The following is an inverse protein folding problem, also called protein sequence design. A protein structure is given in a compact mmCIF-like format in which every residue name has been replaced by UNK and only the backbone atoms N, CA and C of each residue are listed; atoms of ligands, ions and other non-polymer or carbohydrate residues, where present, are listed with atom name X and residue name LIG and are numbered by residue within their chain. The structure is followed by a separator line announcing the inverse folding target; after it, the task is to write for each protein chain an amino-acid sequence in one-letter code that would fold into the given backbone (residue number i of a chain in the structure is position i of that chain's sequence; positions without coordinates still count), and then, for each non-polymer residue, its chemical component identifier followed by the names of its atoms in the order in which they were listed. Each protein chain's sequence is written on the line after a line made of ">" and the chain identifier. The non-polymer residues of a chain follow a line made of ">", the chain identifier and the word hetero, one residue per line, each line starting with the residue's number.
data_IF_832113857879
#
_entry.id   IF_832113857879
#
_cell.length_a   1.000
_cell.length_b   1.000
_cell.length_c   1.000
_cell.angle_alpha   90.00
_cell.angle_beta   90.00
_cell.angle_gamma   90.00
#
_symmetry.space_group_name_H-M   'P 1'
#
loop_
_entity.id
_entity.type
_entity.pdbx_description
1 polymer ?
#
# COMPACT_ATOMS: atom_id res chain seq x y z
N UNK A 1 -14.02 7.87 -10.78
CA UNK A 1 -13.18 9.15 -9.75
C UNK A 1 -14.29 10.24 -10.02
N UNK A 2 -14.45 10.84 -11.23
CA UNK A 2 -15.32 11.73 -11.17
C UNK A 2 -17.02 11.72 -10.19
N UNK A 3 -17.56 10.37 -10.69
CA UNK A 3 -18.59 10.16 -10.46
C UNK A 3 -18.88 9.66 -8.91
N UNK A 4 -17.86 9.03 -7.85
CA UNK A 4 -17.76 9.29 -6.50
C UNK A 4 -17.65 10.49 -5.86
N UNK A 5 -16.87 11.33 -6.75
CA UNK A 5 -16.90 13.09 -6.29
C UNK A 5 -18.40 13.18 -6.29
N UNK A 6 -18.72 13.43 -7.12
CA UNK A 6 -20.10 13.91 -7.79
C UNK A 6 -21.15 13.77 -6.51
N UNK A 7 -21.06 12.44 -6.38
CA UNK A 7 -22.11 11.54 -5.19
C UNK A 7 -21.70 12.37 -4.02
N UNK A 8 -20.34 12.14 -3.41
CA UNK A 8 -20.20 12.82 -2.31
C UNK A 8 -20.30 13.80 -1.82
N UNK A 9 -20.37 14.95 -2.98
CA UNK A 9 -20.87 16.76 -2.98
C UNK A 9 -22.30 16.44 -2.88
N UNK A 10 -23.04 15.58 -3.42
CA UNK A 10 -24.41 15.36 -3.53
C UNK A 10 -25.10 15.36 -2.35
N UNK A 11 -24.56 14.48 -1.52
CA UNK A 11 -24.94 13.31 -0.39
C UNK A 11 -24.63 13.89 0.93
N UNK A 12 -23.52 14.79 1.12
CA UNK A 12 -23.07 15.51 2.10
C UNK A 12 -23.52 16.82 2.10
N UNK A 13 -24.59 16.82 3.35
CA UNK A 13 -25.53 18.26 3.15
C UNK A 13 -25.06 19.38 4.29
N UNK A 14 -23.81 19.16 4.38
CA UNK A 14 -22.82 19.88 5.85
C UNK A 14 -21.76 20.13 5.16
N UNK A 15 -21.16 21.26 5.25
CA UNK A 15 -19.36 22.14 4.50
C UNK A 15 -19.03 22.53 6.13
N UNK A 16 -17.80 22.11 6.71
CA UNK A 16 -17.18 21.47 5.75
C UNK A 16 -16.99 19.70 5.36
N UNK A 17 -17.07 18.84 4.38
CA UNK A 17 -16.77 17.98 3.93
C UNK A 17 -16.11 16.79 5.27
N UNK A 18 -16.15 16.09 5.99
CA UNK A 18 -15.76 15.13 6.85
C UNK A 18 -14.54 14.48 6.30
N UNK A 19 -13.93 13.94 7.03
CA UNK A 19 -12.75 12.86 6.52
C UNK A 19 -13.81 11.52 6.91
N UNK A 20 -14.60 11.26 7.81
CA UNK A 20 -15.54 10.41 7.65
C UNK A 20 -16.33 10.58 6.43
N UNK A 21 -16.89 11.19 6.28
CA UNK A 21 -18.02 11.71 4.85
C UNK A 21 -17.39 10.48 3.70
N UNK A 22 -15.76 11.38 3.40
CA UNK A 22 -14.96 10.98 2.28
C UNK A 22 -14.64 9.29 2.20
N UNK A 23 -14.37 9.18 3.48
CA UNK A 23 -13.99 7.47 3.87
C UNK A 23 -15.12 6.65 3.86
N UNK A 24 -16.94 6.82 4.06
CA UNK A 24 -17.96 6.81 3.96
C UNK A 24 -18.15 6.13 2.15
N UNK A 25 -17.77 6.92 1.86
CA UNK A 25 -18.20 7.02 0.08
C UNK A 25 -16.83 5.95 -0.66
N UNK A 26 -15.68 6.28 -0.19
CA UNK A 26 -14.50 5.67 -0.90
C UNK A 26 -13.91 4.47 -0.77
N UNK A 27 -14.59 4.25 0.48
CA UNK A 27 -14.31 2.60 1.48
C UNK A 27 -14.49 1.83 0.23
N UNK A 28 -13.91 0.79 -0.27
CA UNK A 28 -14.28 -0.38 -1.25
C UNK A 28 -13.76 0.31 -3.06
N UNK A 29 -13.35 1.52 -2.93
CA UNK A 29 -12.74 1.62 -4.31
C UNK A 29 -11.15 1.25 -4.20
N UNK A 30 -11.31 0.46 -4.84
CA UNK A 30 -9.91 -0.66 -5.07
C UNK A 30 -9.10 0.07 -4.88
N UNK A 31 -8.55 1.22 -5.36
CA UNK A 31 -7.26 1.77 -5.81
C UNK A 31 -7.05 2.85 -4.18
N UNK A 32 -8.11 3.08 -3.77
CA UNK A 32 -8.44 3.65 -2.50
C UNK A 32 -7.90 2.85 -1.66
N UNK A 33 -8.50 1.19 -0.90
CA UNK A 33 -8.16 0.24 -0.63
C UNK A 33 -7.20 0.03 -0.89
N UNK A 34 -6.07 -0.05 -1.90
CA UNK A 34 -4.93 -0.92 -1.43
C UNK A 34 -3.76 0.46 -1.89
N UNK A 35 -4.18 1.53 -1.76
CA UNK A 35 -3.23 2.61 -1.27
C UNK A 35 -3.42 2.58 0.72
N UNK A 36 -4.84 2.90 0.81
CA UNK A 36 -4.84 2.53 2.47
C UNK A 36 -3.98 1.64 3.05
N UNK A 37 -4.07 0.23 2.27
CA UNK A 37 -3.46 -0.93 2.98
C UNK A 37 -1.88 -0.75 2.66
N UNK A 38 -1.56 -0.73 1.65
CA UNK A 38 -0.21 0.03 1.56
C UNK A 38 0.59 0.83 2.34
N UNK A 39 0.13 1.94 3.05
CA UNK A 39 0.42 3.06 3.58
C UNK A 39 0.75 2.22 5.07
N UNK A 40 -0.15 1.58 5.41
CA UNK A 40 -0.23 0.80 6.60
C UNK A 40 1.15 -0.41 6.84
N UNK A 41 1.78 -0.95 5.65
CA UNK A 41 2.34 -2.14 5.47
C UNK A 41 3.34 -1.22 5.51
N UNK A 42 4.04 0.25 5.34
CA UNK A 42 5.04 0.93 5.18
C UNK A 42 5.60 1.16 6.62
N UNK A 43 4.47 1.65 7.17
CA UNK A 43 4.26 2.42 8.70
C UNK A 43 4.53 0.74 9.59
N UNK A 44 4.81 -0.45 9.16
CA UNK A 44 4.77 -1.45 10.14
C UNK A 44 3.89 -1.51 10.91
N UNK A 45 2.84 -1.51 10.35
CA UNK A 45 1.26 -1.41 10.82
C UNK A 45 0.33 -2.72 10.57
N UNK A 46 1.13 -4.37 10.52
CA UNK A 46 0.50 -4.85 10.21
C UNK A 46 -0.68 -5.61 10.62
N UNK A 47 -1.48 -5.50 11.86
CA UNK A 47 -2.39 -5.65 12.41
C UNK A 47 -3.80 -4.64 11.51
N UNK A 48 -3.27 -3.40 11.32
CA UNK A 48 -4.52 -2.70 10.04
C UNK A 48 -4.04 -2.93 9.17
N UNK A 49 -2.61 -3.42 8.50
CA UNK A 49 -3.17 -3.66 7.14
C UNK A 49 -3.92 -5.01 6.77
N UNK A 50 -3.85 -6.35 7.54
CA UNK A 50 -4.29 -6.83 7.39
C UNK A 50 -5.90 -7.10 7.43
N UNK A 51 -6.23 -6.16 8.24
CA UNK A 51 -7.87 -6.12 8.48
C UNK A 51 -8.25 -5.25 7.41
N UNK A 52 -7.36 -4.31 6.76
CA UNK A 52 -7.93 -3.34 5.49
C UNK A 52 -7.98 -4.40 4.25
N UNK A 53 -7.46 -5.30 4.63
CA UNK A 53 -6.80 -5.98 3.04
C UNK A 53 -8.23 -6.97 3.01
N UNK A 54 -8.79 -7.51 4.41
CA UNK A 54 -9.71 -8.62 4.75
C UNK A 54 -10.93 -7.85 4.22
N UNK A 55 -10.81 -6.40 4.48
CA UNK A 55 -12.85 -5.89 4.74
C UNK A 55 -12.35 -5.41 2.75
N UNK A 56 -11.23 -5.19 2.43
CA UNK A 56 -11.56 -4.55 0.86
C UNK A 56 -11.66 -5.93 -0.19
N UNK A 57 -11.11 -6.69 0.31
CA UNK A 57 -11.38 -8.40 -0.32
C UNK A 57 -12.58 -8.47 0.03
N UNK A 58 -13.31 -8.28 0.81
CA UNK A 58 -14.53 -8.79 0.59
C UNK A 58 -15.82 -7.58 0.32
N UNK A 59 -15.28 -6.49 0.02
CA UNK A 59 -16.15 -5.28 -0.43
C UNK A 59 -16.17 -5.58 -1.98
N UNK A 60 -14.63 -6.34 -2.31
CA UNK A 60 -14.86 -6.09 -3.93
C UNK A 60 -13.64 -7.00 -4.66
N UNK A 61 -13.78 -7.68 -5.32
CA UNK A 61 -12.87 -8.76 -5.80
C UNK A 61 -11.82 -8.28 -6.83
N UNK A 62 -11.68 -6.81 -7.06
CA UNK A 62 -10.87 -6.42 -7.94
C UNK A 62 -9.64 -5.76 -7.24
N UNK A 63 -9.80 -5.77 -5.97
CA UNK A 63 -9.37 -5.13 -4.71
C UNK A 63 -6.90 -5.78 -5.05
N UNK A 64 -7.15 -6.65 -5.20
CA UNK A 64 -5.96 -7.51 -5.30
C UNK A 64 -4.80 -6.91 -6.37
N UNK A 65 -4.87 -6.62 -7.73
CA UNK A 65 -4.01 -5.50 -8.35
C UNK A 65 -3.90 -4.28 -7.72
N UNK A 66 -4.55 -3.75 -7.63
CA UNK A 66 -4.72 -2.32 -6.51
C UNK A 66 -3.40 -2.72 -6.00
N UNK A 67 -3.70 -3.22 -4.52
CA UNK A 67 -3.04 -3.19 -3.59
C UNK A 67 -1.80 -3.74 -3.79
N UNK A 68 -1.07 -4.88 -4.99
CA UNK A 68 0.00 -5.11 -4.86
C UNK A 68 0.74 -4.06 -5.70
N UNK A 69 0.35 -2.72 -6.44
CA UNK A 69 0.75 -1.89 -7.45
C UNK A 69 0.49 -0.77 -6.46
N UNK A 70 -0.18 -0.68 -5.46
CA UNK A 70 0.18 0.80 -4.25
C UNK A 70 1.12 0.30 -3.61
N UNK A 71 1.73 -1.36 -3.13
CA UNK A 71 1.96 -1.60 -2.44
C UNK A 71 3.69 -1.59 -2.98
N UNK A 72 3.48 -1.89 -4.34
CA UNK A 72 4.85 -2.16 -5.51
C UNK A 72 5.70 -0.38 -5.32
N UNK A 73 4.37 1.05 -5.96
CA UNK A 73 4.51 2.41 -6.06
C UNK A 73 5.31 2.61 -4.32
N UNK A 74 4.67 2.11 -3.20
CA UNK A 74 5.40 2.45 -2.21
C UNK A 74 6.69 2.04 -1.59
N UNK A 75 7.11 0.94 -1.70
CA UNK A 75 8.10 0.35 -2.15
C UNK A 75 9.15 1.17 -2.80
N UNK A 76 9.16 2.13 -3.81
CA UNK A 76 9.88 2.44 -5.37
C UNK A 76 10.01 3.61 -4.38
N UNK A 77 8.93 4.29 -3.84
CA UNK A 77 9.37 6.11 -3.18
C UNK A 77 10.11 5.75 -1.68
N UNK A 78 10.24 4.74 -1.14
CA UNK A 78 10.72 4.22 0.45
C UNK A 78 12.10 4.31 0.17
N UNK A 79 12.38 3.27 -0.90
CA UNK A 79 14.07 2.93 -1.27
C UNK A 79 14.64 4.36 -2.13
N UNK A 80 13.52 4.97 -3.01
CA UNK A 80 14.22 6.42 -3.61
C UNK A 80 14.92 7.19 -2.63
N UNK A 81 14.07 7.14 -1.69
CA UNK A 81 14.26 8.26 -0.39
C UNK A 81 15.32 7.98 0.11
N UNK A 82 15.67 6.83 0.44
CA UNK A 82 16.58 5.82 1.39
C UNK A 82 18.07 5.89 0.17
N UNK A 83 17.94 5.96 -1.01
CA UNK A 83 19.32 6.32 -1.58
C UNK A 83 20.09 7.97 -1.73
N UNK A 84 18.80 8.92 -1.25
CA UNK A 84 19.53 9.78 -1.56
C UNK A 84 19.35 10.87 -0.25
N UNK A 85 20.36 9.74 0.50
CA UNK A 85 20.94 10.24 2.05
C UNK A 85 21.78 11.52 1.65
N UNK A 86 21.11 12.42 2.28
CA UNK A 86 21.59 13.64 3.10
C UNK A 86 21.58 15.07 1.61
N UNK A 87 20.54 14.59 0.71
CA UNK A 87 19.73 15.58 -0.02
C UNK A 87 19.20 16.37 0.02
N UNK A 88 18.90 17.54 -0.40
CA UNK A 88 17.77 18.39 0.09
C UNK A 88 16.41 17.64 -0.37
N UNK A 89 15.25 18.37 0.65
CA UNK A 89 13.70 17.70 0.21
C UNK A 89 13.22 17.84 -0.96
N UNK A 90 13.52 19.56 -1.37
CA UNK A 90 13.03 19.51 -2.96
C UNK A 90 13.76 19.01 -4.09
N UNK A 91 14.67 18.36 -4.26
CA UNK A 91 15.88 17.37 -4.70
C UNK A 91 14.76 15.78 -4.86
N UNK A 92 14.93 15.09 -3.63
CA UNK A 92 14.42 14.30 -3.34
C UNK A 92 13.05 14.32 -4.41
N UNK A 93 12.05 15.64 -3.73
CA UNK A 93 10.88 15.58 -4.20
C UNK A 93 10.69 15.36 -5.53
N UNK A 94 11.60 16.58 -6.25
CA UNK A 94 12.19 16.33 -7.96
C UNK A 94 12.31 14.94 -8.46
N UNK A 95 13.30 14.45 -8.18
CA UNK A 95 13.87 12.96 -8.08
C UNK A 95 12.94 11.78 -8.14
N UNK A 96 12.04 11.97 -7.15
CA UNK A 96 11.12 10.79 -6.93
C UNK A 96 9.84 10.85 -7.18
N UNK A 97 9.68 12.35 -7.53
CA UNK A 97 8.54 12.32 -8.28
C UNK A 97 7.38 12.63 -7.23
N UNK A 98 7.68 12.57 -6.41
CA UNK A 98 6.39 13.05 -5.13
C UNK A 98 6.32 14.88 -4.40
N UNK A 99 5.25 14.89 -3.84
CA UNK A 99 4.99 17.09 -3.65
C UNK A 99 6.12 16.58 -2.48
N UNK A 100 6.65 18.12 -2.42
CA UNK A 100 7.55 18.36 -1.04
C UNK A 100 6.96 17.82 -0.09
N UNK A 101 5.81 18.55 0.64
CA UNK A 101 5.53 18.07 1.74
C UNK A 101 5.27 16.78 1.92
N UNK A 102 5.74 16.03 1.48
CA UNK A 102 5.47 13.71 1.78
C UNK A 102 6.96 13.65 2.18
N UNK A 103 7.65 14.13 1.41
CA UNK A 103 9.28 13.80 1.34
C UNK A 103 9.31 13.34 3.36
N UNK A 104 9.08 14.67 3.91
CA UNK A 104 9.68 14.71 5.35
C UNK A 104 8.74 13.21 6.32
N UNK A 105 7.65 12.68 5.81
CA UNK A 105 7.18 11.52 6.52
C UNK A 105 7.69 10.07 5.42
N UNK A 106 7.88 10.59 4.29
CA UNK A 106 9.00 9.18 3.60
C UNK A 106 9.96 8.46 4.58
N UNK A 107 11.07 10.06 4.96
CA UNK A 107 11.80 10.07 5.29
C UNK A 107 12.14 9.29 6.52
N UNK A 108 10.94 9.80 7.74
CA UNK A 108 10.90 9.01 8.62
C UNK A 108 9.95 7.92 8.66
N UNK A 109 9.52 7.18 7.59
CA UNK A 109 9.04 5.86 7.62
C UNK A 109 10.64 4.97 7.06
N UNK A 110 11.19 5.80 6.07
CA UNK A 110 12.85 5.83 6.21
C UNK A 110 13.65 4.95 7.07
N UNK A 111 13.77 5.61 7.66
CA UNK A 111 14.35 5.57 9.45
C UNK A 111 13.85 4.23 9.93
N UNK A 112 12.73 3.62 10.27
CA UNK A 112 12.24 1.98 10.48
C UNK A 112 12.51 1.48 9.60
N UNK A 113 12.95 1.30 8.32
CA UNK A 113 13.49 0.36 7.47
C UNK A 113 14.68 0.54 7.19
N UNK A 114 15.70 1.07 7.14
CA UNK A 114 16.95 1.43 6.96
C UNK A 114 18.04 0.75 7.68
N UNK A 115 17.86 -0.05 8.90
CA UNK A 115 18.40 -1.05 9.20
C UNK A 115 18.03 -2.70 9.06
N UNK A 116 17.17 -2.77 7.94
CA UNK A 116 16.74 -4.04 7.59
C UNK A 116 16.14 -3.94 6.32
N UNK A 117 17.26 -3.65 5.48
CA UNK A 117 17.58 -3.48 4.11
C UNK A 117 17.35 -5.12 3.41
N UNK A 118 17.69 -6.19 4.35
CA UNK A 118 17.27 -7.82 3.77
C UNK A 118 15.95 -7.77 3.91
N UNK A 119 15.31 -7.03 4.58
CA UNK A 119 13.57 -7.29 4.38
C UNK A 119 12.67 -6.57 3.28
N UNK A 120 13.15 -4.97 2.90
CA UNK A 120 12.95 -4.70 1.78
C UNK A 120 13.66 -5.33 0.45
N UNK A 121 14.58 -5.78 0.28
CA UNK A 121 14.66 -6.62 -0.99
C UNK A 121 13.88 -8.36 -0.41
N UNK A 122 13.70 -8.93 -0.13
CA UNK A 122 12.58 -9.89 0.50
C UNK A 122 11.13 -9.00 0.02
N UNK A 123 10.75 -8.14 0.60
CA UNK A 123 9.85 -7.69 0.25
C UNK A 123 8.99 -7.52 -1.54
N UNK A 124 10.84 -6.75 -1.81
CA UNK A 124 10.50 -6.68 -3.33
C UNK A 124 10.03 -8.01 -4.27
N UNK A 125 10.69 -9.59 -3.73
CA UNK A 125 10.71 -10.68 -4.16
C UNK A 125 9.30 -11.08 -3.72
N UNK A 126 8.90 -11.00 -3.20
CA UNK A 126 7.48 -11.19 -2.53
C UNK A 126 6.38 -10.94 -3.35
N UNK A 127 6.68 -8.83 -3.37
CA UNK A 127 5.50 -7.83 -4.21
C UNK A 127 5.56 -9.11 -5.77
N UNK A 128 7.02 -9.33 -6.68
CA UNK A 128 6.88 -9.80 -7.85
C UNK A 128 6.16 -11.16 -8.02
N UNK A 129 6.36 -11.93 -7.36
CA UNK A 129 5.22 -12.84 -6.58
C UNK A 129 3.93 -12.44 -6.76
N UNK A 130 3.58 -12.23 -5.90
CA UNK A 130 2.01 -11.75 -5.38
C UNK A 130 1.63 -10.65 -6.95
N UNK A 131 2.08 -9.90 -7.31
CA UNK A 131 1.80 -9.56 -8.95
C UNK A 131 1.42 -10.76 -9.77
N UNK A 132 2.25 -11.43 -9.84
CA UNK A 132 1.87 -12.75 -11.00
C UNK A 132 0.88 -13.45 -10.42
N UNK A 133 0.72 -13.96 -9.12
CA UNK A 133 -0.70 -14.80 -8.61
C UNK A 133 -1.81 -13.90 -8.76
N UNK A 134 -1.74 -12.25 -8.63
CA UNK A 134 -2.81 -11.70 -8.69
C UNK A 134 -3.63 -11.80 -10.30
N UNK A 135 -2.59 -11.76 -11.17
CA UNK A 135 -2.62 -11.62 -12.80
C UNK A 135 -3.19 -12.51 -13.03
N UNK A 136 -3.65 -13.91 -12.44
CA UNK A 136 -3.67 -15.46 -12.97
C UNK A 136 -2.29 -16.15 -13.10
N UNK A 137 -1.39 -15.98 -12.57
CA UNK A 137 0.28 -16.67 -12.76
C UNK A 137 0.82 -16.42 -13.26
N UNK A 138 2.04 -17.06 -13.20
CA UNK A 138 3.13 -16.66 -14.29
C UNK A 138 2.93 -18.22 -15.18
N UNK A 139 2.47 -19.21 -14.89
CA UNK A 139 2.36 -20.24 -15.93
C UNK A 139 1.02 -20.70 -16.30
N UNK A 140 0.63 -21.24 -17.22
CA UNK A 140 -0.59 -21.73 -17.77
C UNK A 140 -1.31 -22.86 -17.23
N UNK A 141 -2.14 -22.39 -16.82
CA UNK A 141 -2.61 -23.12 -15.52
C UNK A 141 -2.56 -22.82 -13.84
N UNK A 142 -2.04 -21.80 -13.67
CA UNK A 142 -1.36 -21.01 -12.48
C UNK A 142 -2.42 -20.23 -11.91
N UNK A 143 -3.87 -20.00 -12.20
CA UNK A 143 -4.67 -18.93 -11.95
C UNK A 143 -5.21 -19.26 -10.30
N UNK A 144 -5.15 -18.55 -9.45
CA UNK A 144 -5.61 -19.00 -8.23
C UNK A 144 -7.06 -18.47 -8.54
N UNK A 145 -7.78 -19.10 -7.43
CA UNK A 145 -8.89 -18.80 -6.92
C UNK A 145 -8.86 -17.10 -6.22
N UNK A 146 -10.34 -16.70 -5.39
CA UNK A 146 -10.50 -15.82 -5.02
C UNK A 146 -9.80 -15.92 -3.36
N UNK A 147 -9.61 -17.24 -2.87
CA UNK A 147 -9.40 -17.29 -1.27
C UNK A 147 -7.57 -17.49 -1.51
N UNK A 148 -7.25 -18.14 -2.54
CA UNK A 148 -5.85 -18.49 -2.99
C UNK A 148 -5.35 -17.06 -3.07
N UNK A 149 -5.60 -16.21 -4.21
CA UNK A 149 -5.49 -15.02 -4.42
C UNK A 149 -5.15 -14.40 -2.64
N UNK A 150 -6.32 -13.95 -1.82
CA UNK A 150 -6.79 -13.52 -0.30
C UNK A 150 -5.14 -13.75 0.28
N UNK A 151 -5.05 -15.43 0.51
CA UNK A 151 -4.12 -16.38 1.16
C UNK A 151 -2.59 -15.59 0.69
N UNK A 152 -2.73 -15.41 -0.81
CA UNK A 152 -1.06 -14.76 -1.37
C UNK A 152 -0.94 -13.30 -0.79
N UNK A 153 -1.91 -12.48 -0.61
CA UNK A 153 -1.86 -11.16 -0.28
C UNK A 153 -1.34 -11.31 1.24
N UNK A 154 -2.68 -11.84 2.22
CA UNK A 154 -2.44 -11.47 3.35
C UNK A 154 -0.55 -12.28 3.96
N UNK A 155 -0.13 -13.07 3.38
CA UNK A 155 1.30 -13.61 3.17
C UNK A 155 2.23 -12.78 2.81
N UNK A 156 1.98 -11.78 1.98
CA UNK A 156 2.58 -10.62 1.37
C UNK A 156 2.55 -9.42 2.46
N UNK A 157 1.23 -9.63 2.89
CA UNK A 157 1.06 -8.10 4.17
C UNK A 157 2.43 -8.90 5.25
N UNK A 158 1.90 -9.96 5.56
CA UNK A 158 2.59 -10.51 7.05
C UNK A 158 4.19 -10.30 6.56
N UNK A 159 4.79 -10.96 5.71
CA UNK A 159 6.07 -10.98 5.38
C UNK A 159 6.77 -9.40 5.29
N UNK A 160 5.78 -8.98 4.40
CA UNK A 160 6.43 -7.08 4.89
C UNK A 160 6.09 -6.32 6.33
N UNK A 161 4.96 -6.11 6.54
CA UNK A 161 5.04 -5.34 7.42
C UNK A 161 5.35 -6.40 8.83
N UNK A 162 5.49 -7.35 9.26
CA UNK A 162 5.67 -7.60 10.78
C UNK A 162 7.37 -7.16 11.26
N UNK A 163 7.25 -6.64 12.63
CA UNK A 163 8.38 -6.12 13.69
C UNK A 163 9.39 -7.47 13.20
N UNK A 164 10.22 -6.89 13.56
CA UNK A 164 11.81 -7.85 13.86
C UNK A 164 11.51 -8.28 15.36
N UNK A 165 11.02 -9.65 15.68
CA UNK A 165 11.11 -9.55 16.86
C UNK A 165 12.12 -9.88 17.61
N UNK A 166 12.58 -8.82 18.31
CA UNK A 166 13.47 -8.74 19.35
C UNK A 166 13.50 -9.82 20.62
N UNK A 167 13.56 -10.76 20.33
CA UNK A 167 13.72 -11.95 21.50
C UNK A 167 15.17 -11.67 22.39
N UNK A 168 14.61 -10.55 23.43
CA UNK A 168 15.61 -10.60 24.83
C UNK A 168 15.49 -12.04 25.47
#
# INVERSE_FOLDING_TARGET
>A
MVGAISQLCSDVEHDPISIEDINSYFIGVADVAGYTISDAVWDKRSVEALRSLRWAMEASDNVGVPTVLAMASGLRTLVGVGGMAGASDLDVAKTIGVPPWKVKTLRQQWARWSGDQRRLAAAAVALADADGAVKGGVKIGSSLDAEQKLLALERLVIATSAGTRTLN
#
